data_IF_041792363849
#
_entry.id   IF_041792363849
#
_cell.length_a   1.000
_cell.length_b   1.000
_cell.length_c   1.000
_cell.angle_alpha   90.00
_cell.angle_beta   90.00
_cell.angle_gamma   90.00
#
_symmetry.space_group_name_H-M   'P 1'
#
loop_
_entity.id
_entity.type
_entity.pdbx_description
1 polymer ?
#
# COMPACT_ATOMS: atom_id res chain seq x y z
N UNK A 1 11.61 -0.97 26.33
CA UNK A 1 12.30 -1.83 25.04
C UNK A 1 11.20 -1.92 23.80
N UNK A 2 11.29 -1.21 22.81
CA UNK A 2 10.75 -1.72 21.84
C UNK A 2 11.05 -2.50 21.28
N UNK A 3 10.52 -3.32 20.60
CA UNK A 3 11.24 -4.68 19.60
C UNK A 3 11.48 -3.91 18.65
N UNK A 4 12.67 -3.66 17.89
CA UNK A 4 13.09 -3.47 16.39
C UNK A 4 12.39 -4.27 15.54
N UNK A 5 11.68 -3.70 14.81
CA UNK A 5 10.88 -4.44 13.51
C UNK A 5 11.79 -5.09 12.66
N UNK A 6 11.83 -6.97 13.33
CA UNK A 6 12.92 -7.61 12.75
C UNK A 6 12.57 -7.37 11.37
N UNK A 7 13.50 -7.07 10.30
CA UNK A 7 13.85 -7.16 8.86
C UNK A 7 13.27 -8.68 8.24
N UNK A 8 11.62 -8.84 8.04
CA UNK A 8 12.17 -10.52 7.32
C UNK A 8 12.17 -10.94 6.23
N UNK A 9 13.09 -11.97 6.13
CA UNK A 9 14.18 -11.64 5.14
C UNK A 9 13.47 -11.77 4.35
N UNK A 10 13.10 -11.25 3.01
CA UNK A 10 13.06 -11.03 1.77
C UNK A 10 13.14 -12.28 0.93
N UNK A 11 11.37 -13.49 1.17
CA UNK A 11 11.87 -14.48 0.18
C UNK A 11 11.80 -14.17 -0.88
N UNK A 12 12.74 -14.92 -2.00
CA UNK A 12 12.76 -14.69 -3.17
C UNK A 12 11.66 -15.26 -3.78
N UNK A 13 10.57 -14.74 -4.00
CA UNK A 13 9.22 -14.91 -4.79
C UNK A 13 8.93 -14.15 -5.88
N UNK A 14 9.59 -14.89 -6.81
CA UNK A 14 9.42 -14.64 -8.01
C UNK A 14 7.98 -13.79 -8.42
N UNK A 15 7.36 -14.17 -7.88
CA UNK A 15 5.63 -13.87 -8.08
C UNK A 15 5.76 -11.96 -8.31
N UNK A 16 6.10 -11.27 -9.35
CA UNK A 16 5.75 -10.43 -9.79
C UNK A 16 4.37 -9.61 -9.60
N UNK A 17 3.92 -9.19 -8.37
CA UNK A 17 2.70 -8.50 -7.38
C UNK A 17 3.72 -7.73 -7.24
N UNK A 18 4.93 -6.57 -7.89
CA UNK A 18 5.69 -6.21 -7.13
C UNK A 18 5.70 -4.66 -7.49
N UNK A 19 4.18 -4.44 -8.51
CA UNK A 19 3.79 -3.56 -9.25
C UNK A 19 3.13 -1.88 -8.48
N UNK A 20 3.06 -2.25 -7.61
CA UNK A 20 2.38 -1.47 -7.01
C UNK A 20 2.67 -1.24 -5.05
N UNK A 21 3.88 -1.46 -4.88
CA UNK A 21 4.28 -1.11 -3.19
C UNK A 21 4.29 0.62 -3.70
N UNK A 22 3.65 1.14 -2.73
CA UNK A 22 4.49 2.51 -3.20
C UNK A 22 5.14 2.86 -1.47
N UNK A 23 6.13 3.33 -1.98
CA UNK A 23 7.16 3.63 -0.74
C UNK A 23 6.89 5.58 -0.02
N UNK A 24 7.18 4.98 1.67
CA UNK A 24 6.97 6.71 1.73
C UNK A 24 7.72 7.41 1.82
N UNK A 25 7.21 8.55 0.77
CA UNK A 25 8.31 9.97 0.68
C UNK A 25 9.24 10.27 1.84
N UNK A 26 8.42 10.22 3.10
CA UNK A 26 9.39 10.83 4.38
C UNK A 26 10.24 9.63 5.05
N UNK A 27 10.32 8.33 5.10
CA UNK A 27 11.12 7.55 5.45
C UNK A 27 11.71 6.32 4.89
N UNK A 28 11.29 6.05 3.42
CA UNK A 28 11.51 5.34 2.07
C UNK A 28 10.86 3.95 2.62
N UNK A 29 10.45 3.70 3.83
CA UNK A 29 9.54 2.38 4.17
C UNK A 29 8.81 1.84 2.84
N UNK A 30 8.85 1.10 2.94
CA UNK A 30 7.58 -0.15 1.57
C UNK A 30 6.35 -0.19 2.38
N UNK A 31 5.46 0.51 1.79
CA UNK A 31 4.22 0.61 2.46
C UNK A 31 3.02 -0.52 1.48
N UNK A 32 2.73 -1.62 2.40
CA UNK A 32 2.36 -2.70 1.80
C UNK A 32 0.89 -3.13 1.75
N UNK A 33 -0.02 -2.25 2.80
CA UNK A 33 -1.39 -2.28 2.63
C UNK A 33 -2.28 -0.93 2.24
N UNK A 34 -3.24 -0.49 1.99
CA UNK A 34 -4.07 0.25 2.57
C UNK A 34 -4.82 0.30 4.02
N UNK A 35 -4.85 0.97 4.85
CA UNK A 35 -5.85 0.99 6.13
C UNK A 35 -7.50 1.44 5.19
N UNK A 36 -7.47 1.82 4.89
CA UNK A 36 -8.64 1.71 4.45
C UNK A 36 -9.24 1.76 2.85
N UNK A 37 -10.03 1.15 2.12
CA UNK A 37 -10.56 1.74 1.04
C UNK A 37 -11.93 2.19 0.85
N UNK A 38 -12.62 2.81 -0.07
CA UNK A 38 -13.81 3.48 -0.14
C UNK A 38 -14.18 3.78 -1.96
N UNK A 39 -15.52 3.15 -2.13
CA UNK A 39 -15.73 4.08 -3.43
C UNK A 39 -16.34 5.21 -3.39
N UNK A 40 -15.91 5.90 -4.52
CA UNK A 40 -16.26 7.41 -4.58
C UNK A 40 -17.23 7.29 -5.75
N UNK A 41 -17.28 6.70 -6.44
CA UNK A 41 -18.35 6.67 -7.91
C UNK A 41 -18.32 5.20 -8.17
N UNK A 42 -18.89 4.69 -9.09
CA UNK A 42 -19.10 3.42 -9.69
C UNK A 42 -17.96 2.64 -9.93
N UNK A 43 -17.13 3.70 -10.73
CA UNK A 43 -16.22 2.57 -11.35
C UNK A 43 -14.57 3.45 -10.58
N UNK A 44 -14.68 3.81 -9.01
CA UNK A 44 -13.37 4.65 -8.95
C UNK A 44 -13.07 4.43 -6.91
N UNK A 45 -12.35 4.06 -6.87
CA UNK A 45 -11.76 3.41 -5.37
C UNK A 45 -10.76 4.23 -5.00
N UNK A 46 -11.04 4.88 -3.92
CA UNK A 46 -10.05 5.57 -3.23
C UNK A 46 -9.29 4.62 -1.92
N UNK A 47 -7.98 4.95 -1.38
CA UNK A 47 -7.29 4.41 -0.57
C UNK A 47 -6.94 4.72 0.15
N UNK A 48 -6.72 5.01 1.22
CA UNK A 48 -6.26 5.89 2.99
C UNK A 48 -4.50 5.20 3.15
N UNK A 49 -3.95 5.89 2.64
CA UNK A 49 -2.54 5.02 3.14
C UNK A 49 -1.94 5.74 4.85
N UNK A 50 -1.30 4.82 5.41
CA UNK A 50 -0.82 5.70 6.38
C UNK A 50 0.47 5.05 6.64
N UNK A 51 1.64 5.16 6.76
CA UNK A 51 3.21 4.54 7.04
C UNK A 51 3.07 4.48 8.79
N UNK A 52 2.97 3.09 8.47
CA UNK A 52 3.31 2.17 10.09
C UNK A 52 4.50 3.11 10.98
N UNK A 53 5.88 3.52 10.07
CA UNK A 53 7.00 3.49 10.56
C UNK A 53 6.58 5.20 10.81
N UNK A 54 6.40 5.98 10.06
CA UNK A 54 6.52 7.55 10.74
C UNK A 54 5.21 7.95 10.25
N UNK A 55 4.01 7.37 10.43
CA UNK A 55 2.80 7.99 10.77
C UNK A 55 2.35 8.72 9.77
N UNK A 56 3.42 9.00 8.37
CA UNK A 56 2.64 9.66 6.89
C UNK A 56 1.40 9.02 6.49
N UNK A 57 0.28 9.86 6.73
CA UNK A 57 -1.22 9.50 5.64
C UNK A 57 -1.22 10.21 4.67
N UNK A 58 -1.82 9.78 3.37
CA UNK A 58 -2.25 10.41 2.54
C UNK A 58 -3.41 9.36 1.50
N UNK A 59 -4.22 9.94 0.38
CA UNK A 59 -5.10 9.17 -0.21
C UNK A 59 -4.72 8.64 -1.65
N UNK A 60 -4.59 7.83 -2.48
CA UNK A 60 -4.86 7.74 -3.67
C UNK A 60 -6.16 7.18 -3.88
N UNK A 61 -6.87 7.56 -5.59
CA UNK A 61 -7.45 7.25 -6.45
C UNK A 61 -7.57 6.59 -7.30
N UNK A 62 -8.00 5.36 -7.13
CA UNK A 62 -7.50 3.96 -8.64
C UNK A 62 -9.17 3.77 -9.41
N UNK A 63 -8.79 4.05 -10.60
CA UNK A 63 -9.92 3.55 -11.36
C UNK A 63 -10.39 2.40 -11.71
N UNK A 64 -11.13 1.63 -11.37
CA UNK A 64 -11.39 -0.14 -11.51
C UNK A 64 -11.97 0.00 -13.07
N UNK A 65 -11.64 -0.45 -14.08
CA UNK A 65 -12.29 -0.89 -14.92
C UNK A 65 -12.25 -2.48 -14.91
N UNK A 66 -14.15 -2.75 -15.29
CA UNK A 66 -14.48 -3.98 -14.80
C UNK A 66 -13.84 -4.92 -15.31
N UNK A 67 -13.29 -5.72 -14.48
CA UNK A 67 -12.80 -6.88 -14.90
C UNK A 67 -13.81 -7.62 -15.48
N UNK A 68 -13.12 -8.07 -16.78
CA UNK A 68 -13.95 -8.96 -17.67
C UNK A 68 -15.60 -9.39 -17.39
N UNK A 69 -16.49 -8.74 -18.42
CA UNK A 69 -17.55 -9.45 -19.19
C UNK A 69 -17.14 -10.92 -19.61
#
# INVERSE_FOLDING_TARGET
MRPTKASRPKATDTTQRHADLRTCPVCADSMIAAESSAFLTDNVVSYLWTCDTCGYGFVTNHTVKNPCS
#
